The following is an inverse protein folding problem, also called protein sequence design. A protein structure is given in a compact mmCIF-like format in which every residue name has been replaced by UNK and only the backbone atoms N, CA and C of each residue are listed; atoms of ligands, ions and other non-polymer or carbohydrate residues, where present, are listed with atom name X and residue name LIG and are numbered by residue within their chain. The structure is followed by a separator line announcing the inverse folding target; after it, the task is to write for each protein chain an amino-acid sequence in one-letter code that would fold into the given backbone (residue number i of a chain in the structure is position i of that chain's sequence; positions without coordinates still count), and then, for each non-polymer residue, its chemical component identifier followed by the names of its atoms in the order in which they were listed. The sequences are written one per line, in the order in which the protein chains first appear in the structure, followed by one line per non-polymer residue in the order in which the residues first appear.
data_IF_218529818132
#
_entry.id   IF_218529818132
#
_cell.length_a   1.000
_cell.length_b   1.000
_cell.length_c   1.000
_cell.angle_alpha   90.00
_cell.angle_beta   90.00
_cell.angle_gamma   90.00
#
_symmetry.space_group_name_H-M   'P 1'
#
loop_
_entity.id
_entity.type
_entity.pdbx_description
1 polymer ?
#
# COMPACT_ATOMS: atom_id res chain seq x y z
N UNK A 1 17.76 -0.11 20.22
CA UNK A 1 17.14 0.26 18.99
C UNK A 1 15.44 -0.04 19.16
N UNK A 2 14.26 0.72 18.28
CA UNK A 2 12.89 0.78 18.58
C UNK A 2 12.71 -0.73 18.40
N UNK A 3 11.86 -1.36 19.25
CA UNK A 3 11.20 -3.11 18.39
C UNK A 3 10.43 -2.88 17.64
N UNK A 4 10.19 -2.06 16.74
CA UNK A 4 9.64 -1.55 15.56
C UNK A 4 10.76 -1.35 14.34
N UNK A 5 11.99 -0.82 14.38
CA UNK A 5 12.87 -1.22 13.73
C UNK A 5 13.76 -1.86 13.63
N UNK A 6 13.40 -2.99 14.60
CA UNK A 6 14.28 -4.36 14.85
C UNK A 6 13.24 -5.28 13.69
N UNK A 7 11.95 -5.08 13.96
CA UNK A 7 10.99 -5.87 12.78
C UNK A 7 11.07 -5.11 11.63
N UNK A 8 10.95 -4.24 11.06
CA UNK A 8 11.97 -3.73 10.10
C UNK A 8 12.74 -4.23 9.18
N UNK A 9 14.11 -4.11 10.31
CA UNK A 9 15.09 -4.65 9.23
C UNK A 9 15.31 -6.52 9.30
N UNK A 10 14.06 -7.38 10.22
CA UNK A 10 13.71 -8.00 9.83
C UNK A 10 12.71 -8.83 8.49
N UNK A 11 12.58 -8.32 8.17
CA UNK A 11 11.45 -7.98 6.90
C UNK A 11 12.44 -7.57 5.70
N UNK A 12 13.45 -6.79 5.88
CA UNK A 12 14.59 -6.25 4.98
C UNK A 12 14.01 -4.89 4.63
N UNK A 13 13.88 -4.38 5.74
CA UNK A 13 13.79 -2.86 5.66
C UNK A 13 14.61 -2.05 6.19
N UNK A 14 15.67 -1.42 5.69
CA UNK A 14 17.52 -1.23 6.19
C UNK A 14 17.35 -0.17 6.10
N UNK A 15 17.97 1.01 6.42
CA UNK A 15 18.87 2.54 6.74
C UNK A 15 17.20 3.21 7.04
N UNK A 16 16.15 2.98 7.26
CA UNK A 16 14.93 3.84 7.99
C UNK A 16 15.86 4.89 8.35
N UNK A 17 15.60 6.47 8.05
CA UNK A 17 15.32 7.73 8.85
C UNK A 17 14.85 7.86 9.84
N UNK A 18 13.53 7.66 9.45
CA UNK A 18 12.44 8.01 10.38
C UNK A 18 11.07 7.03 10.65
N UNK A 19 10.36 6.87 11.58
CA UNK A 19 9.19 5.94 11.49
C UNK A 19 8.17 6.58 12.52
N UNK A 20 7.21 7.11 11.76
CA UNK A 20 5.65 7.74 12.14
C UNK A 20 4.75 6.40 12.15
N UNK A 21 4.96 5.78 13.53
CA UNK A 21 3.87 5.13 13.99
C UNK A 21 2.93 5.44 14.57
N UNK A 22 1.34 4.77 13.80
CA UNK A 22 0.13 5.38 14.35
C UNK A 22 -0.41 6.76 14.20
N UNK A 23 0.72 7.83 13.51
CA UNK A 23 0.60 9.35 13.25
C UNK A 23 -1.15 9.49 13.71
N UNK A 24 -1.49 10.90 13.98
CA UNK A 24 -2.64 11.35 14.23
C UNK A 24 -3.08 12.05 13.26
N UNK A 25 -4.43 12.36 12.68
CA UNK A 25 -4.86 12.78 11.76
C UNK A 25 -4.57 14.30 11.65
N UNK A 26 -3.93 14.97 12.81
CA UNK A 26 -3.23 16.03 12.24
C UNK A 26 -2.13 15.93 11.84
N UNK A 27 -1.29 14.79 12.05
CA UNK A 27 0.12 14.85 11.69
C UNK A 27 -0.31 14.33 10.16
N UNK A 28 -1.31 13.35 9.77
CA UNK A 28 -1.52 13.02 8.30
C UNK A 28 -1.89 14.21 7.22
N UNK A 29 -2.69 15.60 8.00
CA UNK A 29 -2.93 16.39 7.22
C UNK A 29 -2.05 17.22 6.83
N UNK A 30 -1.19 17.71 7.84
CA UNK A 30 0.04 18.50 7.50
C UNK A 30 1.07 18.14 6.71
N UNK A 31 1.97 16.86 7.13
CA UNK A 31 2.32 15.75 5.76
C UNK A 31 1.53 15.77 4.41
N UNK A 32 0.40 15.40 4.23
CA UNK A 32 -0.60 15.55 2.95
C UNK A 32 -0.46 16.82 2.48
N UNK A 33 -0.54 18.05 3.02
CA UNK A 33 -0.40 19.28 2.49
C UNK A 33 0.75 20.13 3.10
N UNK A 34 1.95 19.15 2.32
CA UNK A 34 3.12 19.90 2.48
C UNK A 34 3.70 20.33 1.02
N UNK A 35 3.73 21.68 0.79
CA UNK A 35 3.66 22.65 -0.68
C UNK A 35 4.69 21.79 -1.36
N UNK A 36 5.83 21.11 -0.89
CA UNK A 36 6.95 20.21 -1.77
C UNK A 36 6.75 19.27 -2.52
N UNK A 37 5.22 18.65 -1.96
CA UNK A 37 5.26 17.30 -2.42
C UNK A 37 4.58 17.31 -3.89
N UNK A 38 5.28 16.36 -4.90
CA UNK A 38 4.95 16.46 -6.26
C UNK A 38 4.14 14.85 -6.90
N UNK A 39 3.68 15.42 -8.02
CA UNK A 39 3.62 14.17 -8.65
C UNK A 39 2.38 13.76 -8.16
N UNK A 40 2.00 12.37 -7.82
CA UNK A 40 0.75 11.94 -6.78
C UNK A 40 0.46 11.58 -5.68
N UNK A 41 1.52 11.78 -4.77
CA UNK A 41 2.38 12.56 -3.38
C UNK A 41 1.39 13.43 -3.05
N UNK A 42 0.50 14.76 -3.98
CA UNK A 42 0.41 15.81 -3.47
C UNK A 42 -0.69 16.03 -3.09
N UNK A 43 -1.43 16.27 -2.13
CA UNK A 43 -2.60 16.45 -1.28
C UNK A 43 -3.18 17.70 -2.37
N UNK A 44 -4.37 18.10 -2.14
CA UNK A 44 -5.16 19.40 -2.28
C UNK A 44 -6.29 19.55 -1.27
N UNK A 45 -6.34 20.45 -0.57
CA UNK A 45 -7.32 20.72 0.22
C UNK A 45 -8.35 21.38 -0.70
N UNK A 46 -9.71 20.56 -0.43
CA UNK A 46 -11.10 20.60 -1.16
C UNK A 46 -11.75 22.00 -0.68
N UNK A 47 -12.96 22.96 -1.41
CA UNK A 47 -13.85 23.76 -0.67
C UNK A 47 -14.16 22.98 0.97
N UNK A 48 -14.77 21.70 0.85
CA UNK A 48 -15.30 21.01 2.13
C UNK A 48 -13.89 21.02 3.62
N UNK A 49 -12.64 21.13 2.86
CA UNK A 49 -12.07 21.03 3.98
C UNK A 49 -11.04 19.72 4.23
N UNK A 50 -11.74 18.58 3.48
CA UNK A 50 -11.05 17.41 2.96
C UNK A 50 -9.90 17.42 2.12
N UNK A 51 -8.90 16.80 2.33
CA UNK A 51 -7.98 16.66 1.14
C UNK A 51 -8.32 15.56 0.25
N UNK A 52 -8.08 16.10 -1.01
CA UNK A 52 -8.18 15.02 -2.02
C UNK A 52 -6.44 14.72 -2.85
N UNK A 53 -6.57 13.70 -3.48
CA UNK A 53 -5.35 12.90 -4.20
C UNK A 53 -5.62 12.73 -5.48
N UNK A 54 -4.83 12.55 -6.99
CA UNK A 54 -5.17 11.82 -7.46
C UNK A 54 -4.45 10.39 -8.04
N UNK A 55 -4.74 10.07 -8.28
CA UNK A 55 -3.81 8.30 -8.53
C UNK A 55 -3.23 8.01 -9.74
N UNK A 56 -3.54 9.10 -10.87
CA UNK A 56 -3.02 9.25 -12.05
C UNK A 56 -4.28 7.88 -12.59
N UNK A 57 -3.17 7.29 -13.99
CA UNK A 57 -4.10 5.85 -14.52
C UNK A 57 -4.72 5.09 -14.00
N UNK A 58 -4.26 4.85 -12.38
CA UNK A 58 -4.88 3.87 -11.49
C UNK A 58 -6.01 4.36 -11.02
N UNK A 59 -7.66 4.71 -11.90
CA UNK A 59 -8.36 4.70 -11.23
C UNK A 59 -9.76 3.75 -10.62
N UNK A 60 -8.71 2.76 -10.52
CA UNK A 60 -9.54 1.12 -9.98
C UNK A 60 -8.81 0.27 -9.69
N UNK A 61 -9.55 -0.88 -9.61
CA UNK A 61 -8.51 -2.02 -9.38
C UNK A 61 -7.89 -2.66 -11.15
N UNK A 62 -6.68 -3.42 -10.77
CA UNK A 62 -5.87 -3.85 -11.57
C UNK A 62 -6.35 -5.38 -10.99
N UNK A 63 -7.31 -6.06 -11.47
CA UNK A 63 -7.57 -7.54 -11.26
C UNK A 63 -6.43 -8.60 -12.67
N UNK A 64 -6.15 -8.28 -13.51
CA UNK A 64 -5.07 -9.24 -14.23
C UNK A 64 -3.60 -8.61 -13.61
N UNK A 65 -3.14 -7.71 -12.39
CA UNK A 65 -2.18 -7.88 -11.72
C UNK A 65 -2.05 -8.74 -10.41
N UNK A 66 -3.30 -9.35 -10.33
CA UNK A 66 -3.15 -9.91 -8.67
C UNK A 66 -2.99 -10.99 -8.76
N UNK A 67 -1.46 -11.52 -8.21
CA UNK A 67 -1.42 -12.92 -7.45
C UNK A 67 -1.14 -13.20 -6.52
N UNK A 68 -1.15 -14.41 -6.24
CA UNK A 68 -1.33 -15.17 -4.76
C UNK A 68 -0.22 -16.29 -4.96
N UNK A 69 0.44 -16.35 -3.81
CA UNK A 69 1.67 -17.29 -3.94
C UNK A 69 1.29 -18.39 -3.58
N UNK A 70 1.62 -19.49 -4.38
CA UNK A 70 1.55 -21.05 -4.49
C UNK A 70 2.25 -21.61 -3.67
N UNK A 71 1.79 -22.09 -2.74
CA UNK A 71 2.96 -22.45 -1.52
C UNK A 71 1.99 -23.70 -0.63
N UNK A 72 2.29 -24.33 0.26
CA UNK A 72 2.16 -25.83 1.23
C UNK A 72 0.87 -25.05 1.75
N UNK A 73 0.48 -23.67 2.30
CA UNK A 73 -0.38 -23.44 2.84
C UNK A 73 -1.28 -22.81 1.55
N UNK A 74 -1.65 -22.49 0.64
CA UNK A 74 -2.40 -22.16 -0.27
C UNK A 74 -3.14 -23.08 -1.31
N UNK A 75 -2.43 -24.03 -1.78
CA UNK A 75 -2.33 -24.96 -2.58
C UNK A 75 -3.81 -26.06 -2.75
N UNK A 76 -3.80 -26.19 -1.66
CA UNK A 76 -4.95 -27.20 -1.57
C UNK A 76 -6.03 -26.48 -1.18
N UNK A 77 -6.20 -24.88 -0.87
CA UNK A 77 -7.36 -24.57 -0.12
C UNK A 77 -7.73 -23.20 -0.79
N UNK A 78 -7.44 -22.72 -1.77
CA UNK A 78 -7.95 -21.42 -2.70
C UNK A 78 -8.10 -21.93 -3.40
N UNK A 79 -9.02 -21.49 -4.09
CA UNK A 79 -9.98 -21.28 -5.57
C UNK A 79 -9.16 -20.60 -6.88
N UNK A 80 -8.40 -21.53 -7.07
CA UNK A 80 -7.40 -20.92 -8.11
C UNK A 80 -8.07 -20.50 -9.61
N UNK A 81 -7.80 -19.47 -10.19
CA UNK A 81 -8.32 -19.33 -11.44
C UNK A 81 -7.65 -20.60 -12.38
N UNK A 82 -8.71 -21.21 -12.95
CA UNK A 82 -8.47 -22.16 -13.67
C UNK A 82 -10.07 -22.22 -15.30
N UNK A 83 -10.86 -23.33 -15.13
CA UNK A 83 -11.60 -23.60 -15.93
C UNK A 83 -12.98 -22.35 -15.45
N UNK A 84 -12.69 -22.58 -14.37
CA UNK A 84 -14.33 -21.16 -13.82
C UNK A 84 -12.75 -20.33 -13.79
N UNK A 85 -13.24 -19.19 -14.53
CA UNK A 85 -12.52 -17.88 -14.16
C UNK A 85 -12.55 -16.90 -13.05
N UNK A 86 -11.55 -16.70 -12.28
CA UNK A 86 -11.50 -15.89 -11.50
C UNK A 86 -10.20 -14.73 -11.76
N UNK A 87 -9.78 -14.11 -10.31
CA UNK A 87 -8.28 -13.55 -10.48
C UNK A 87 -6.73 -13.82 -9.80
N UNK A 88 -7.62 -14.71 -9.13
CA UNK A 88 -6.27 -15.91 -8.18
C UNK A 88 -5.10 -16.43 -8.73
N UNK A 89 -4.80 -15.76 -9.69
CA UNK A 89 -3.36 -15.95 -10.13
C UNK A 89 -2.02 -16.79 -9.13
N UNK A 90 -1.68 -17.81 -10.00
CA UNK A 90 -1.00 -18.29 -8.88
C UNK A 90 0.59 -17.55 -9.34
N UNK A 91 1.53 -17.28 -8.29
CA UNK A 91 2.79 -17.21 -8.78
C UNK A 91 3.79 -18.15 -7.88
N UNK A 92 4.97 -18.45 -8.21
CA UNK A 92 5.91 -19.17 -7.76
C UNK A 92 6.96 -18.50 -6.63
#
# INVERSE_FOLDING_TARGET
MSKITDYLNSIGITNVVEVLHNPAYDTLYAEETNPELAGYERGVVSELGAVNVLTGEYTGRSPKDKYITMDDSTRDTFWWNGEIKNDNKPIT
#
